data_IF_069028830700
#
_entry.id   IF_069028830700
#
_cell.length_a   1.000
_cell.length_b   1.000
_cell.length_c   1.000
_cell.angle_alpha   90.00
_cell.angle_beta   90.00
_cell.angle_gamma   90.00
#
_symmetry.space_group_name_H-M   'P 1'
#
loop_
_entity.id
_entity.type
_entity.pdbx_description
1 polymer ?
#
# COMPACT_ATOMS: atom_id res chain seq x y z
N UNK A 1 26.16 -21.75 -8.46
CA UNK A 1 27.46 -21.92 -8.09
C UNK A 1 28.61 -22.00 -6.82
N UNK A 2 28.92 -22.64 -6.24
CA UNK A 2 29.57 -22.78 -5.20
C UNK A 2 30.88 -22.07 -5.22
N UNK A 3 31.35 -20.85 -4.17
CA UNK A 3 32.62 -20.16 -4.77
C UNK A 3 33.53 -20.59 -3.15
N UNK A 4 35.05 -20.98 -3.35
CA UNK A 4 35.43 -20.82 -1.89
C UNK A 4 34.52 -21.54 -0.31
N UNK A 5 34.16 -22.35 -1.03
CA UNK A 5 33.30 -23.23 0.22
C UNK A 5 32.37 -22.53 0.77
N UNK A 6 31.54 -21.90 -0.18
CA UNK A 6 30.51 -20.61 0.02
C UNK A 6 29.68 -20.31 -0.89
N UNK A 7 28.70 -20.17 -0.23
CA UNK A 7 27.24 -20.07 -1.43
C UNK A 7 26.24 -18.89 -1.00
N UNK A 8 26.13 -17.79 -1.65
CA UNK A 8 25.11 -16.40 -1.16
C UNK A 8 23.66 -17.05 -1.49
N UNK A 9 22.95 -17.26 -0.49
CA UNK A 9 21.48 -17.70 -0.33
C UNK A 9 20.64 -16.75 0.54
N UNK A 10 19.31 -15.86 -0.29
CA UNK A 10 19.04 -14.87 0.14
C UNK A 10 20.05 -13.54 0.88
N UNK A 11 19.79 -13.07 1.88
CA UNK A 11 20.37 -12.19 2.78
C UNK A 11 21.76 -12.90 3.79
N UNK A 12 22.06 -13.77 3.08
CA UNK A 12 23.20 -14.52 4.25
C UNK A 12 23.81 -14.83 3.17
N UNK A 13 25.52 -15.51 3.46
CA UNK A 13 26.51 -16.52 2.67
C UNK A 13 26.55 -17.54 3.38
N UNK A 14 26.31 -18.98 2.96
CA UNK A 14 26.00 -19.80 3.64
C UNK A 14 27.99 -20.87 3.37
N UNK A 15 28.73 -20.45 4.59
CA UNK A 15 29.87 -20.78 5.03
C UNK A 15 29.87 -22.57 5.08
N UNK A 16 30.81 -23.46 4.27
CA UNK A 16 30.80 -24.35 5.20
C UNK A 16 32.36 -24.76 5.86
N UNK A 17 32.84 -24.61 6.97
CA UNK A 17 34.11 -24.52 7.72
C UNK A 17 34.31 -26.10 7.24
N UNK A 18 35.79 -26.15 8.07
CA UNK A 18 36.63 -27.53 7.40
C UNK A 18 36.36 -28.72 8.90
N UNK A 19 35.44 -28.26 9.00
CA UNK A 19 35.07 -29.16 10.33
C UNK A 19 33.56 -29.64 10.18
N UNK A 20 33.28 -29.54 8.63
CA UNK A 20 32.07 -29.79 8.20
C UNK A 20 30.97 -28.59 8.87
N UNK A 21 30.86 -27.89 9.42
CA UNK A 21 30.01 -26.93 10.63
C UNK A 21 29.46 -26.02 9.24
N UNK A 22 27.98 -25.59 9.08
CA UNK A 22 27.62 -24.76 8.57
C UNK A 22 27.49 -23.84 9.39
N UNK A 23 28.29 -22.28 8.70
CA UNK A 23 28.39 -21.10 9.07
C UNK A 23 27.80 -19.97 8.02
N UNK A 24 26.81 -18.95 9.14
CA UNK A 24 26.19 -17.85 8.42
C UNK A 24 26.95 -16.89 8.50
N UNK A 25 26.88 -15.96 7.13
CA UNK A 25 27.36 -15.19 7.66
C UNK A 25 26.17 -13.72 6.65
N UNK A 26 26.30 -12.21 7.30
CA UNK A 26 25.15 -11.83 6.72
C UNK A 26 25.85 -11.04 5.32
N UNK A 27 25.12 -11.42 3.85
CA UNK A 27 25.31 -11.19 3.26
C UNK A 27 24.55 -10.13 2.56
N UNK A 28 25.31 -9.42 1.63
CA UNK A 28 24.89 -8.28 0.44
C UNK A 28 25.46 -8.20 -0.69
N UNK A 29 24.72 -8.59 -2.13
CA UNK A 29 24.76 -8.55 -3.30
C UNK A 29 25.67 -7.81 -3.68
N UNK A 30 26.62 -7.85 -4.66
CA UNK A 30 27.63 -7.04 -4.91
C UNK A 30 26.73 -5.74 -5.44
N UNK A 31 25.74 -5.74 -6.14
CA UNK A 31 24.77 -4.80 -6.88
C UNK A 31 24.24 -3.95 -6.01
N UNK A 32 24.20 -4.37 -4.79
CA UNK A 32 23.49 -3.45 -3.46
C UNK A 32 24.00 -2.05 -3.58
N UNK A 33 23.75 -1.10 -3.45
CA UNK A 33 23.65 0.28 -3.24
C UNK A 33 24.56 0.32 -1.89
N UNK A 34 23.87 0.16 -1.00
CA UNK A 34 24.15 0.51 0.55
C UNK A 34 23.01 1.40 1.15
N UNK A 35 22.03 1.89 -0.08
CA UNK A 35 21.10 3.03 0.09
C UNK A 35 19.57 2.37 1.25
N UNK A 36 19.45 2.92 2.64
CA UNK A 36 18.29 2.81 2.81
C UNK A 36 17.38 4.07 3.32
N UNK A 37 16.24 3.98 4.12
CA UNK A 37 16.01 5.28 4.57
C UNK A 37 16.75 6.17 5.18
N UNK A 38 16.96 7.35 4.12
CA UNK A 38 17.64 8.49 5.31
C UNK A 38 17.40 9.12 6.17
N UNK A 39 18.21 9.26 7.31
CA UNK A 39 17.77 9.73 8.55
C UNK A 39 16.57 11.07 9.00
N UNK A 40 17.17 12.22 7.53
CA UNK A 40 16.47 13.29 7.20
C UNK A 40 15.38 13.23 6.31
N UNK A 41 14.64 11.79 6.00
CA UNK A 41 13.61 11.55 5.19
C UNK A 41 12.60 12.13 5.98
N UNK A 42 11.49 12.49 5.63
CA UNK A 42 10.28 13.03 6.53
C UNK A 42 9.49 12.07 6.73
N UNK A 43 9.95 10.64 7.06
CA UNK A 43 9.21 9.53 7.99
C UNK A 43 9.32 9.82 9.40
N UNK A 44 8.01 9.00 10.06
CA UNK A 44 8.42 8.63 11.38
C UNK A 44 9.56 8.26 12.02
N UNK A 45 10.05 8.23 12.68
CA UNK A 45 10.94 8.34 13.33
C UNK A 45 11.22 6.94 13.67
N UNK A 46 9.64 6.36 14.60
CA UNK A 46 9.44 4.57 15.12
C UNK A 46 10.27 4.21 13.58
N UNK A 47 9.99 4.45 12.07
CA UNK A 47 10.56 3.89 11.01
C UNK A 47 12.06 3.47 10.95
N UNK A 48 12.46 5.53 10.95
CA UNK A 48 13.98 5.22 11.08
C UNK A 48 14.54 4.08 12.18
N UNK A 49 13.89 4.01 13.43
CA UNK A 49 14.56 3.34 14.31
C UNK A 49 14.81 1.85 13.91
N UNK A 50 13.17 1.56 13.82
CA UNK A 50 12.94 0.36 13.47
C UNK A 50 13.79 -0.50 12.39
N UNK A 51 14.53 0.48 11.59
CA UNK A 51 15.69 0.02 10.15
C UNK A 51 16.82 -0.88 11.22
N UNK A 52 17.84 0.17 11.95
CA UNK A 52 18.39 -0.14 12.97
C UNK A 52 18.46 -1.65 13.77
N UNK A 53 17.27 -1.40 14.51
CA UNK A 53 16.36 -2.97 15.15
C UNK A 53 16.47 -4.09 14.09
N UNK A 54 15.58 -4.05 12.91
CA UNK A 54 15.70 -5.27 11.81
C UNK A 54 16.81 -5.82 11.28
N UNK A 55 17.60 -5.06 11.06
CA UNK A 55 18.67 -5.31 10.51
C UNK A 55 20.13 -5.67 12.30
N UNK A 56 19.72 -4.80 12.96
CA UNK A 56 20.51 -5.52 13.93
C UNK A 56 19.70 -7.19 14.65
N UNK A 57 18.70 -7.13 14.26
CA UNK A 57 17.95 -8.46 15.32
C UNK A 57 18.16 -9.64 14.12
N UNK A 58 18.32 -9.11 13.03
CA UNK A 58 18.33 -10.36 11.91
C UNK A 58 20.06 -10.65 11.96
N UNK A 59 21.04 -9.80 12.28
CA UNK A 59 22.34 -10.29 12.21
C UNK A 59 22.24 -10.71 13.44
N UNK A 60 22.10 -10.52 14.71
CA UNK A 60 22.30 -11.18 16.07
C UNK A 60 21.47 -12.40 16.20
N UNK A 61 20.52 -13.11 15.49
CA UNK A 61 19.84 -13.85 15.87
C UNK A 61 19.89 -15.39 14.32
N UNK A 62 20.81 -14.72 13.23
CA UNK A 62 20.80 -15.42 12.05
C UNK A 62 22.61 -15.72 11.59
N UNK A 63 22.97 -15.00 12.12
CA UNK A 63 24.70 -14.95 11.68
C UNK A 63 25.42 -15.89 13.14
N UNK A 64 26.36 -16.32 12.23
CA UNK A 64 27.27 -17.11 13.48
C UNK A 64 28.49 -16.09 14.02
N UNK A 65 28.56 -16.56 14.74
CA UNK A 65 29.02 -15.79 16.17
C UNK A 65 30.79 -14.83 15.65
N UNK A 66 31.52 -15.92 15.19
CA UNK A 66 32.37 -15.56 14.19
C UNK A 66 31.92 -14.42 13.33
N UNK A 67 31.15 -14.27 13.00
CA UNK A 67 30.88 -13.01 11.57
C UNK A 67 30.28 -11.87 12.45
N UNK A 68 29.49 -12.26 13.41
CA UNK A 68 28.58 -11.08 14.08
C UNK A 68 29.21 -9.70 14.65
N UNK A 69 30.59 -9.34 15.11
CA UNK A 69 31.02 -8.37 14.97
C UNK A 69 31.38 -7.93 13.89
N UNK A 70 31.77 -8.46 12.91
CA UNK A 70 32.05 -8.17 11.21
C UNK A 70 31.30 -7.49 10.68
N UNK A 71 29.72 -8.11 10.78
CA UNK A 71 28.21 -8.26 10.48
C UNK A 71 27.97 -7.00 11.01
N UNK A 72 28.20 -6.48 12.16
CA UNK A 72 27.71 -5.35 13.09
C UNK A 72 28.52 -3.97 12.04
N UNK A 73 29.68 -3.74 12.57
CA UNK A 73 30.97 -3.48 11.93
C UNK A 73 30.28 -2.53 10.19
N UNK A 74 29.97 -3.54 9.54
CA UNK A 74 29.03 -3.24 8.32
C UNK A 74 28.41 -2.26 8.52
N UNK A 75 27.42 -3.05 9.10
CA UNK A 75 25.73 -2.42 9.47
C UNK A 75 25.85 -0.82 9.88
N UNK A 76 27.35 -0.57 10.74
CA UNK A 76 27.64 0.57 10.89
C UNK A 76 27.73 1.54 10.43
N UNK A 77 28.71 1.39 9.19
CA UNK A 77 29.16 1.61 8.13
C UNK A 77 27.80 2.59 7.49
N UNK A 78 26.82 1.24 6.86
CA UNK A 78 25.81 1.33 6.15
C UNK A 78 24.97 2.54 6.85
N UNK A 79 24.95 2.61 8.20
CA UNK A 79 23.20 3.10 8.86
C UNK A 79 24.36 4.79 8.82
N UNK A 80 25.70 5.28 9.22
CA UNK A 80 26.40 6.34 8.75
C UNK A 80 26.07 6.92 7.23
N UNK A 81 26.38 6.20 6.62
CA UNK A 81 26.24 6.24 4.74
C UNK A 81 24.87 7.11 4.35
N UNK A 82 23.84 6.56 5.57
CA UNK A 82 22.38 6.77 4.92
C UNK A 82 21.98 7.93 5.99
N UNK A 83 22.94 8.78 6.69
CA UNK A 83 22.98 10.02 7.09
C UNK A 83 22.66 9.94 9.02
N UNK A 84 22.17 8.38 9.33
CA UNK A 84 22.44 8.26 11.11
C UNK A 84 22.98 8.87 12.12
N UNK A 85 22.37 9.55 13.17
CA UNK A 85 23.65 10.37 14.03
C UNK A 85 24.52 9.22 14.45
N UNK A 86 25.79 9.48 14.61
CA UNK A 86 26.67 8.63 15.10
C UNK A 86 26.58 7.81 16.96
N UNK A 87 26.13 8.83 17.63
CA UNK A 87 25.42 8.59 19.11
C UNK A 87 24.12 7.66 18.96
N UNK A 88 22.97 7.99 17.99
CA UNK A 88 22.34 7.18 17.96
C UNK A 88 22.64 5.57 17.35
N UNK A 89 23.29 5.55 16.10
CA UNK A 89 23.51 4.05 15.81
C UNK A 89 24.32 3.29 17.01
N UNK A 90 25.13 3.74 17.71
CA UNK A 90 26.07 3.27 18.75
C UNK A 90 25.38 2.87 20.38
N UNK A 91 24.10 4.07 20.28
CA UNK A 91 23.24 3.70 21.30
C UNK A 91 22.60 2.19 21.13
N UNK A 92 22.28 1.79 19.37
CA UNK A 92 20.65 0.73 19.28
C UNK A 92 22.19 -0.57 18.94
N UNK A 93 23.58 -0.30 18.44
CA UNK A 93 24.38 -1.31 18.05
C UNK A 93 24.87 -1.93 19.25
N UNK A 94 24.92 -1.05 20.49
CA UNK A 94 26.42 -1.91 21.54
C UNK A 94 24.99 -2.03 22.75
N UNK A 95 23.90 -1.23 23.05
CA UNK A 95 23.18 -1.32 24.10
C UNK A 95 22.47 -2.82 23.88
N UNK A 96 22.19 -3.91 23.43
CA UNK A 96 22.27 -5.20 23.41
C UNK A 96 22.54 -6.49 22.80
N UNK A 97 23.36 -6.73 23.88
CA UNK A 97 23.49 -8.06 23.92
C UNK A 97 23.32 -8.80 25.19
N UNK A 98 22.28 -8.71 25.39
CA UNK A 98 21.20 -9.38 26.02
C UNK A 98 20.51 -10.01 24.80
N UNK A 99 20.94 -11.20 24.77
CA UNK A 99 20.29 -12.56 24.24
C UNK A 99 19.16 -12.29 24.99
N UNK A 100 17.40 -12.29 24.38
CA UNK A 100 16.61 -12.53 25.07
C UNK A 100 16.78 -14.24 25.48
N UNK A 101 16.68 -14.85 26.97
CA UNK A 101 17.07 -15.80 27.35
C UNK A 101 15.76 -16.91 26.21
N UNK A 102 17.09 -17.73 25.68
CA UNK A 102 16.45 -18.84 24.91
C UNK A 102 14.95 -18.79 26.12
N UNK A 103 14.16 -19.16 24.70
CA UNK A 103 12.75 -19.77 25.16
C UNK A 103 13.00 -21.25 25.62
N UNK A 104 13.93 -21.48 27.28
CA UNK A 104 14.04 -22.73 27.88
C UNK A 104 12.59 -22.78 28.24
N UNK A 105 11.99 -23.66 27.54
CA UNK A 105 10.47 -24.52 27.62
C UNK A 105 9.61 -24.69 29.44
N UNK A 106 9.78 -23.41 29.67
CA UNK A 106 9.00 -23.67 30.69
C UNK A 106 8.20 -22.66 31.36
N UNK A 107 7.50 -21.83 30.19
CA UNK A 107 6.41 -21.19 29.77
C UNK A 107 5.10 -21.70 29.10
N UNK A 108 4.71 -23.14 29.77
CA UNK A 108 3.65 -23.68 29.35
C UNK A 108 2.46 -24.11 29.76
N UNK A 109 2.45 -23.24 31.26
CA UNK A 109 1.53 -23.49 32.18
C UNK A 109 0.95 -21.83 32.08
N UNK A 110 -0.11 -21.58 31.10
CA UNK A 110 -1.08 -21.23 31.10
C UNK A 110 -2.15 -21.63 30.63
N UNK A 111 -3.05 -21.69 31.69
CA UNK A 111 -4.25 -22.14 31.80
C UNK A 111 -5.10 -21.73 30.71
N UNK A 112 -5.32 -22.75 29.74
CA UNK A 112 -6.05 -22.54 28.62
C UNK A 112 -7.93 -21.88 29.01
N UNK A 113 -8.19 -21.47 29.87
CA UNK A 113 -9.83 -20.88 30.60
C UNK A 113 -9.88 -19.83 30.89
N UNK A 114 -8.70 -18.94 29.91
CA UNK A 114 -9.07 -17.44 30.28
C UNK A 114 -9.46 -16.56 28.57
N UNK A 115 -10.39 -17.35 28.01
CA UNK A 115 -11.58 -17.48 26.52
C UNK A 115 -12.03 -15.55 27.36
N UNK A 116 -11.05 -14.68 26.96
CA UNK A 116 -11.83 -13.41 26.85
C UNK A 116 -10.95 -12.57 25.56
N UNK A 117 -12.06 -12.83 24.86
CA UNK A 117 -11.13 -11.96 23.53
C UNK A 117 -10.72 -10.60 23.66
N UNK A 118 -9.69 -10.55 23.28
CA UNK A 118 -8.84 -9.45 23.55
C UNK A 118 -9.80 -8.50 22.63
N UNK A 119 -10.31 -7.09 23.14
CA UNK A 119 -11.11 -6.40 22.08
C UNK A 119 -10.79 -6.08 20.88
N UNK A 120 -11.46 -6.10 19.78
CA UNK A 120 -10.78 -5.94 18.45
C UNK A 120 -10.78 -4.75 17.89
N UNK A 121 -9.72 -4.35 18.49
CA UNK A 121 -8.94 -2.96 17.96
C UNK A 121 -9.44 -2.75 16.48
N UNK A 122 -9.98 -1.07 16.37
CA UNK A 122 -10.14 -1.29 14.71
C UNK A 122 -9.17 0.00 14.47
N UNK A 123 -8.01 -0.77 13.18
CA UNK A 123 -7.37 -0.33 13.11
C UNK A 123 -7.85 1.02 11.74
N UNK A 124 -7.01 2.01 11.34
CA UNK A 124 -7.50 3.30 10.51
C UNK A 124 -5.91 3.56 10.19
N UNK A 125 -5.69 4.40 8.98
CA UNK A 125 -4.56 4.91 8.69
C UNK A 125 -4.85 6.27 8.45
N UNK A 126 -3.47 6.98 8.52
CA UNK A 126 -3.23 8.28 8.67
C UNK A 126 -1.99 8.79 7.72
N UNK A 127 -1.84 9.59 7.12
CA UNK A 127 -0.27 9.89 6.20
C UNK A 127 -0.18 10.52 7.63
N UNK A 128 1.54 10.61 7.65
CA UNK A 128 2.49 11.43 8.76
C UNK A 128 2.91 12.56 8.02
N UNK A 129 2.39 13.37 8.66
CA UNK A 129 2.79 15.02 8.59
C UNK A 129 3.26 15.43 10.06
N UNK A 130 4.60 16.01 10.00
CA UNK A 130 5.12 16.04 11.36
C UNK A 130 4.34 16.63 12.60
N UNK A 131 3.81 17.66 12.06
CA UNK A 131 2.87 18.92 12.93
C UNK A 131 1.24 18.38 13.21
N UNK A 132 0.74 17.88 12.41
CA UNK A 132 -0.52 17.35 12.26
C UNK A 132 -0.99 16.18 12.63
N UNK A 133 -0.21 15.31 12.18
CA UNK A 133 -0.67 13.72 12.65
C UNK A 133 -0.73 13.56 14.09
N UNK A 134 0.67 14.42 14.78
CA UNK A 134 0.26 13.73 16.39
C UNK A 134 -0.27 14.38 17.17
N UNK A 135 -1.27 15.74 16.36
CA UNK A 135 -2.17 16.41 17.10
C UNK A 135 -3.73 15.56 16.91
N UNK A 136 -4.10 14.87 15.46
CA UNK A 136 -4.88 14.06 15.05
C UNK A 136 -4.86 12.61 16.03
N UNK A 137 -3.37 12.16 16.09
CA UNK A 137 -3.51 10.69 17.12
C UNK A 137 -3.89 11.12 18.37
N UNK A 138 -3.57 12.23 18.96
CA UNK A 138 -4.02 12.26 20.44
C UNK A 138 -5.57 12.46 20.31
N UNK A 139 -6.24 13.02 19.41
CA UNK A 139 -7.50 13.30 19.05
C UNK A 139 -8.27 12.01 19.59
N UNK A 140 -8.01 11.11 18.44
CA UNK A 140 -8.18 9.85 18.38
C UNK A 140 -7.76 8.75 19.10
N UNK A 141 -6.66 9.21 20.13
CA UNK A 141 -6.62 8.28 21.24
C UNK A 141 -8.03 8.03 22.63
N UNK A 142 -8.88 9.52 22.36
CA UNK A 142 -9.72 9.02 23.36
C UNK A 142 -10.96 7.90 22.33
N UNK A 143 -11.17 8.26 21.28
CA UNK A 143 -11.51 6.84 21.13
C UNK A 143 -11.38 5.02 21.46
N UNK A 144 -11.86 4.59 22.43
CA UNK A 144 -12.16 3.35 22.52
C UNK A 144 -11.75 2.42 21.30
N UNK A 145 -11.12 1.34 20.97
CA UNK A 145 -10.83 0.38 20.01
C UNK A 145 -10.30 1.29 18.71
N UNK A 146 -10.18 1.97 18.85
CA UNK A 146 -9.36 2.58 17.80
C UNK A 146 -7.94 2.97 17.70
N UNK A 147 -6.84 2.34 16.83
CA UNK A 147 -5.41 2.08 16.43
C UNK A 147 -5.39 3.10 15.33
N UNK A 148 -4.34 4.15 15.25
CA UNK A 148 -3.84 4.73 14.46
C UNK A 148 -2.76 4.40 13.67
N UNK A 149 -2.71 3.82 12.68
CA UNK A 149 -1.40 3.61 11.73
C UNK A 149 -1.04 4.48 10.52
N UNK A 150 0.26 4.81 11.06
CA UNK A 150 1.13 6.11 10.37
C UNK A 150 2.00 5.65 9.11
N UNK A 151 1.34 6.19 7.56
CA UNK A 151 2.06 6.05 6.26
C UNK A 151 2.71 7.06 5.61
N UNK A 152 3.65 7.09 5.04
CA UNK A 152 4.33 8.12 4.32
C UNK A 152 3.22 8.44 3.09
N UNK A 153 2.90 9.84 2.82
CA UNK A 153 2.38 10.28 1.48
C UNK A 153 2.86 9.59 -0.03
N UNK A 154 4.77 10.54 0.15
CA UNK A 154 5.61 10.07 -0.77
C UNK A 154 6.18 8.29 -0.74
N UNK A 155 5.87 8.21 -1.60
CA UNK A 155 6.72 6.44 -1.57
C UNK A 155 7.20 6.67 -2.98
N UNK A 156 7.90 5.94 -2.78
CA UNK A 156 9.19 5.49 -3.56
C UNK A 156 8.70 5.53 -5.68
N UNK A 157 7.57 4.48 -5.19
CA UNK A 157 6.40 4.74 -6.62
C UNK A 157 6.47 5.92 -7.47
N UNK A 158 6.39 7.18 -6.68
CA UNK A 158 5.70 8.57 -6.93
C UNK A 158 7.52 9.16 -7.46
N UNK A 159 8.06 8.90 -7.20
CA UNK A 159 9.35 9.50 -7.44
C UNK A 159 10.15 8.66 -8.35
N UNK A 160 10.25 7.49 -8.29
CA UNK A 160 11.09 6.57 -9.19
C UNK A 160 10.38 6.19 -10.60
N UNK A 161 11.02 6.33 -11.93
CA UNK A 161 10.35 6.36 -12.98
C UNK A 161 9.44 5.06 -13.24
N UNK A 162 8.35 5.47 -14.14
CA UNK A 162 7.57 3.71 -14.32
C UNK A 162 8.42 3.10 -14.85
N UNK A 163 8.91 1.68 -14.78
CA UNK A 163 9.68 1.23 -15.50
C UNK A 163 8.88 0.12 -16.21
N UNK A 164 7.46 -0.29 -15.61
CA UNK A 164 6.59 -1.36 -16.41
C UNK A 164 6.14 -0.54 -17.73
N UNK A 165 5.65 -1.36 -18.40
CA UNK A 165 5.00 -0.94 -19.86
C UNK A 165 3.69 -0.71 -19.12
N UNK A 166 3.20 0.55 -19.96
CA UNK A 166 1.95 0.81 -19.71
C UNK A 166 0.57 -0.08 -20.13
N UNK A 167 -0.26 -0.40 -18.98
CA UNK A 167 -1.12 -1.15 -19.48
C UNK A 167 -2.15 -0.69 -20.97
N UNK A 168 -2.70 -1.09 -21.63
CA UNK A 168 -3.41 -0.41 -23.00
C UNK A 168 -4.84 0.02 -22.00
N UNK A 169 -5.47 1.06 -22.55
CA UNK A 169 -6.62 1.26 -22.04
C UNK A 169 -7.80 0.33 -22.04
N UNK A 170 -7.55 -0.01 -22.88
CA UNK A 170 -8.91 -1.45 -23.41
C UNK A 170 -8.51 -2.65 -22.01
N UNK A 171 -7.82 -2.95 -21.66
CA UNK A 171 -7.21 -3.50 -20.83
C UNK A 171 -7.33 -3.69 -19.55
N UNK A 172 -7.31 -2.26 -19.19
CA UNK A 172 -7.61 -1.93 -18.13
C UNK A 172 -8.84 -1.99 -16.94
N UNK A 173 -8.68 -2.56 -15.84
CA UNK A 173 -9.26 -3.44 -14.69
C UNK A 173 -9.75 -2.11 -13.66
N UNK A 174 -10.39 -2.43 -12.62
CA UNK A 174 -10.99 -1.68 -11.10
C UNK A 174 -10.65 0.01 -11.96
N UNK A 175 -11.57 0.36 -12.26
CA UNK A 175 -11.36 1.68 -12.98
C UNK A 175 -12.85 2.31 -13.49
N UNK A 176 -12.91 3.56 -13.17
CA UNK A 176 -13.90 4.83 -13.10
C UNK A 176 -14.28 5.02 -14.82
N UNK A 177 -14.77 4.88 -15.88
CA UNK A 177 -15.21 5.29 -17.22
C UNK A 177 -16.23 6.05 -17.28
N UNK A 178 -16.17 7.03 -18.49
CA UNK A 178 -17.20 7.48 -19.10
C UNK A 178 -17.66 6.88 -20.62
N UNK A 179 -18.93 6.63 -20.88
CA UNK A 179 -19.55 6.33 -22.45
C UNK A 179 -20.28 7.74 -22.78
N UNK A 180 -19.85 8.36 -23.95
CA UNK A 180 -20.78 9.67 -24.34
C UNK A 180 -21.72 9.06 -25.40
N UNK A 181 -22.84 9.64 -24.92
CA UNK A 181 -24.49 9.63 -26.03
C UNK A 181 -23.73 10.05 -26.89
N UNK A 182 -23.85 10.01 -28.44
CA UNK A 182 -23.65 10.27 -29.99
C UNK A 182 -24.59 11.50 -30.37
N UNK A 183 -26.10 11.40 -29.42
CA UNK A 183 -27.25 12.00 -29.96
C UNK A 183 -27.90 13.31 -28.86
N UNK A 184 -27.03 12.88 -27.98
CA UNK A 184 -27.09 14.01 -26.99
C UNK A 184 -25.94 14.48 -26.02
N UNK A 185 -26.22 15.87 -25.15
CA UNK A 185 -24.84 16.15 -24.34
C UNK A 185 -24.47 15.15 -23.21
N UNK A 186 -25.32 13.93 -23.36
CA UNK A 186 -25.60 13.65 -22.10
C UNK A 186 -24.27 12.23 -22.01
N UNK A 187 -23.71 12.01 -20.59
CA UNK A 187 -22.60 10.92 -20.75
C UNK A 187 -23.01 10.05 -19.53
N UNK A 188 -22.82 8.91 -19.63
CA UNK A 188 -22.68 7.70 -18.84
C UNK A 188 -21.46 7.67 -17.91
N UNK A 189 -21.44 7.67 -16.50
CA UNK A 189 -20.29 7.43 -16.16
C UNK A 189 -20.60 5.94 -15.28
N UNK A 190 -19.45 4.62 -15.38
CA UNK A 190 -19.72 3.91 -14.93
C UNK A 190 -18.17 3.05 -13.52
N UNK A 191 -18.48 2.57 -13.09
CA UNK A 191 -17.38 1.47 -12.75
C UNK A 191 -17.53 -0.13 -12.95
N UNK A 192 -16.09 -0.75 -12.91
CA UNK A 192 -16.11 -1.90 -13.20
C UNK A 192 -14.63 -2.22 -12.70
N UNK A 193 -15.23 -4.01 -11.64
CA UNK A 193 -13.50 -4.15 -11.45
C UNK A 193 -13.21 -5.43 -12.89
N UNK A 194 -14.24 -5.71 -14.18
CA UNK A 194 -13.53 -6.14 -15.09
C UNK A 194 -13.04 -5.16 -15.94
N UNK A 195 -12.17 -5.74 -17.03
CA UNK A 195 -11.20 -4.86 -18.08
C UNK A 195 -12.56 -3.75 -18.78
N UNK A 196 -12.12 -2.86 -19.36
CA UNK A 196 -12.55 -1.71 -20.01
C UNK A 196 -13.70 -2.52 -21.00
N UNK A 197 -12.48 -3.46 -22.21
CA UNK A 197 -12.83 -3.85 -23.26
C UNK A 197 -14.09 -5.13 -22.43
N UNK A 198 -14.47 -5.84 -21.84
CA UNK A 198 -15.09 -6.90 -21.43
C UNK A 198 -16.36 -5.92 -20.66
N UNK A 199 -16.40 -4.73 -20.25
CA UNK A 199 -17.87 -4.25 -19.38
C UNK A 199 -18.21 -3.59 -20.84
N UNK A 200 -17.58 -3.32 -22.08
CA UNK A 200 -18.42 -2.31 -23.12
C UNK A 200 -19.05 -2.65 -23.76
N UNK A 201 -18.50 -4.39 -24.28
CA UNK A 201 -19.02 -5.58 -24.38
C UNK A 201 -20.34 -5.94 -23.82
N UNK A 202 -20.74 -5.74 -22.60
CA UNK A 202 -21.62 -6.09 -22.17
C UNK A 202 -22.42 -5.26 -22.06
N UNK A 203 -22.07 -3.82 -21.91
CA UNK A 203 -23.43 -2.59 -22.28
C UNK A 203 -23.68 -3.41 -23.79
N UNK A 204 -23.15 -3.44 -24.65
CA UNK A 204 -23.50 -3.73 -26.19
C UNK A 204 -24.69 -4.33 -26.18
N UNK A 205 -24.38 -5.68 -25.35
CA UNK A 205 -25.27 -6.88 -25.02
C UNK A 205 -26.39 -5.83 -23.74
N UNK A 206 -26.39 -5.60 -23.35
CA UNK A 206 -27.34 -5.30 -22.00
C UNK A 206 -28.34 -3.96 -22.96
N UNK A 207 -28.24 -3.44 -24.02
CA UNK A 207 -29.12 -2.19 -24.67
C UNK A 207 -29.48 -3.13 -25.58
N UNK A 208 -28.55 -4.14 -26.14
CA UNK A 208 -30.29 -5.16 -26.84
C UNK A 208 -31.00 -5.98 -26.57
N UNK A 209 -30.18 -6.63 -25.10
CA UNK A 209 -31.35 -7.62 -24.69
C UNK A 209 -32.24 -7.02 -23.35
N UNK A 210 -31.66 -6.06 -22.48
CA UNK A 210 -31.89 -5.86 -21.51
C UNK A 210 -31.91 -3.91 -21.17
N UNK A 211 -33.13 -3.55 -21.45
CA UNK A 211 -33.12 -2.06 -21.43
C UNK A 211 -32.95 -1.42 -20.21
N UNK A 212 -33.77 -2.35 -19.02
CA UNK A 212 -33.74 -2.17 -17.48
C UNK A 212 -32.63 -2.06 -16.85
N UNK A 213 -31.56 -2.73 -17.00
CA UNK A 213 -30.64 -3.07 -16.47
C UNK A 213 -29.65 -1.61 -15.80
N UNK A 214 -29.64 -0.86 -16.66
CA UNK A 214 -28.40 -0.07 -16.26
C UNK A 214 -28.60 0.91 -16.69
N UNK A 215 -28.58 2.50 -16.28
CA UNK A 215 -28.78 3.53 -16.91
C UNK A 215 -29.03 4.08 -18.23
N UNK A 216 -27.59 3.52 -19.07
CA UNK A 216 -27.01 3.69 -20.27
C UNK A 216 -28.43 3.20 -21.41
N UNK A 217 -28.15 1.89 -20.71
CA UNK A 217 -29.30 0.98 -21.46
C UNK A 217 -30.96 1.29 -21.32
N UNK A 218 -31.38 1.73 -20.51
CA UNK A 218 -32.51 2.98 -20.12
C UNK A 218 -32.74 3.94 -21.26
N UNK A 219 -31.65 4.61 -21.20
CA UNK A 219 -31.40 6.20 -22.27
C UNK A 219 -31.12 5.71 -23.65
N UNK A 220 -30.71 4.56 -23.75
CA UNK A 220 -30.59 4.16 -24.86
C UNK A 220 -32.22 3.69 -26.07
N UNK A 221 -32.74 2.79 -24.42
CA UNK A 221 -34.18 2.25 -25.22
C UNK A 221 -35.31 3.15 -24.91
N UNK A 222 -35.11 4.67 -24.53
CA UNK A 222 -35.80 4.83 -23.90
C UNK A 222 -36.57 6.49 -25.02
N UNK A 223 -34.85 7.01 -24.84
CA UNK A 223 -34.97 8.19 -25.93
C UNK A 223 -34.62 7.77 -27.12
N UNK A 224 -34.26 6.20 -27.94
CA UNK A 224 -34.06 5.74 -29.00
C UNK A 224 -32.56 5.94 -29.29
N UNK A 225 -31.56 6.80 -28.26
CA UNK A 225 -29.90 7.68 -28.82
C UNK A 225 -29.13 5.97 -28.69
N UNK A 226 -28.06 6.57 -29.46
CA UNK A 226 -27.25 5.90 -28.83
C UNK A 226 -25.96 6.03 -28.91
N UNK A 227 -25.15 5.38 -28.04
CA UNK A 227 -23.41 5.36 -27.57
C UNK A 227 -22.57 5.25 -28.10
N UNK A 228 -21.57 6.29 -27.62
CA UNK A 228 -20.07 6.15 -28.50
C UNK A 228 -19.13 5.17 -27.56
N UNK A 229 -19.70 3.47 -28.05
CA UNK A 229 -18.48 2.78 -27.30
C UNK A 229 -17.29 2.67 -27.66
N UNK A 230 -16.77 3.71 -28.75
CA UNK A 230 -15.33 3.91 -29.43
C UNK A 230 -14.38 4.79 -28.41
N UNK A 231 -15.23 5.68 -28.62
CA UNK A 231 -14.99 6.90 -27.28
C UNK A 231 -14.59 7.00 -25.92
N UNK A 232 -14.27 5.78 -25.16
CA UNK A 232 -14.91 5.23 -24.43
C UNK A 232 -13.81 6.03 -23.38
N UNK A 233 -13.74 6.71 -22.12
CA UNK A 233 -12.07 7.25 -21.46
C UNK A 233 -12.33 6.98 -20.15
N UNK A 234 -11.06 6.80 -19.78
CA UNK A 234 -11.18 5.94 -18.41
C UNK A 234 -11.02 7.75 -17.52
N UNK A 235 -11.84 7.78 -16.57
CA UNK A 235 -11.75 9.09 -15.09
C UNK A 235 -10.87 8.64 -14.58
N UNK A 236 -10.50 7.23 -13.53
CA UNK A 236 -9.87 7.17 -12.53
C UNK A 236 -9.60 5.37 -12.20
N UNK A 237 -8.82 5.06 -11.41
CA UNK A 237 -8.29 3.58 -11.63
C UNK A 237 -7.86 3.37 -9.83
N UNK A 238 -8.99 2.59 -9.27
CA UNK A 238 -8.98 2.13 -8.32
C UNK A 238 -9.22 1.01 -7.97
N UNK A 239 -8.55 -0.15 -7.09
CA UNK A 239 -8.60 -1.73 -6.97
C UNK A 239 -9.87 -1.87 -6.19
N UNK A 240 -9.69 -1.22 -4.65
CA UNK A 240 -10.16 -0.68 -3.56
C UNK A 240 -11.90 -0.94 -4.48
N UNK A 241 -12.67 -1.85 -3.78
CA UNK A 241 -14.18 -1.72 -4.35
C UNK A 241 -14.75 -0.48 -3.77
N UNK A 242 -14.78 -0.31 -2.06
CA UNK A 242 -15.51 1.07 -1.94
C UNK A 242 -14.88 2.49 -2.42
N UNK A 243 -13.22 2.29 -2.38
CA UNK A 243 -12.52 3.22 -3.09
C UNK A 243 -13.54 4.03 -5.00
N UNK A 244 -13.46 2.60 -5.19
CA UNK A 244 -13.68 2.93 -6.41
C UNK A 244 -15.29 3.33 -6.86
N UNK A 245 -15.99 2.82 -6.16
CA UNK A 245 -17.84 3.65 -5.60
C UNK A 245 -17.90 4.71 -5.40
N UNK A 246 -16.86 5.10 -4.52
CA UNK A 246 -16.36 6.46 -4.07
C UNK A 246 -16.19 7.50 -5.04
N UNK A 247 -15.43 6.92 -5.86
CA UNK A 247 -15.04 7.48 -7.08
C UNK A 247 -16.04 7.88 -8.14
N UNK A 248 -16.86 7.03 -8.66
CA UNK A 248 -18.06 6.67 -9.21
C UNK A 248 -18.78 8.09 -9.20
N UNK A 249 -18.90 7.87 -7.53
CA UNK A 249 -20.10 9.32 -7.29
C UNK A 249 -19.88 10.30 -6.96
N UNK A 250 -18.33 10.61 -7.05
CA UNK A 250 -17.19 11.61 -7.12
C UNK A 250 -17.73 12.49 -8.72
N UNK A 251 -17.30 11.60 -9.82
CA UNK A 251 -17.72 12.01 -11.05
C UNK A 251 -19.07 12.27 -11.71
N UNK A 252 -19.88 11.12 -11.38
CA UNK A 252 -21.50 11.42 -11.54
C UNK A 252 -21.57 12.52 -11.09
N UNK A 253 -21.60 13.18 -9.63
CA UNK A 253 -21.83 14.59 -8.82
C UNK A 253 -21.24 15.25 -9.65
N UNK A 254 -19.78 15.34 -10.59
CA UNK A 254 -19.06 16.34 -10.59
C UNK A 254 -19.60 16.38 -12.08
N UNK A 255 -20.14 15.74 -12.99
CA UNK A 255 -20.81 16.20 -14.42
C UNK A 255 -22.12 16.10 -14.24
N UNK A 256 -22.19 17.56 -14.75
CA UNK A 256 -23.83 18.05 -15.09
C UNK A 256 -24.73 17.40 -16.01
N UNK A 257 -23.98 16.55 -17.01
CA UNK A 257 -24.91 15.98 -18.13
C UNK A 257 -24.56 14.59 -17.90
N UNK A 258 -24.60 14.09 -16.66
CA UNK A 258 -24.85 12.60 -16.37
C UNK A 258 -25.77 11.70 -16.53
N UNK A 259 -25.85 10.58 -16.70
CA UNK A 259 -27.18 9.91 -17.34
C UNK A 259 -27.92 8.78 -16.33
N UNK A 260 -26.73 8.60 -15.05
CA UNK A 260 -26.95 8.01 -13.95
C UNK A 260 -28.22 8.17 -13.30
N UNK A 261 -28.37 7.59 -12.33
CA UNK A 261 -29.77 8.16 -11.52
C UNK A 261 -29.16 8.54 -10.55
N UNK A 262 -29.90 9.69 -9.84
CA UNK A 262 -29.91 10.36 -8.52
C UNK A 262 -29.37 9.26 -7.32
N UNK A 263 -30.21 8.02 -7.25
CA UNK A 263 -29.50 6.84 -6.14
C UNK A 263 -28.23 6.63 -6.22
N UNK A 264 -27.81 6.81 -7.48
CA UNK A 264 -26.44 6.51 -7.73
C UNK A 264 -25.28 6.83 -6.49
N UNK A 265 -25.66 8.45 -6.67
CA UNK A 265 -24.85 9.49 -5.55
C UNK A 265 -25.49 9.97 -4.02
N UNK A 266 -26.36 8.59 -3.92
CA UNK A 266 -27.02 8.86 -2.36
C UNK A 266 -26.01 8.76 -1.37
N UNK A 267 -25.06 8.01 -1.41
CA UNK A 267 -24.29 7.48 -0.21
C UNK A 267 -23.20 8.64 -0.10
N UNK A 268 -23.05 9.33 -0.76
CA UNK A 268 -22.01 10.73 -1.16
C UNK A 268 -22.25 11.62 0.26
N UNK A 269 -21.71 11.80 1.32
CA UNK A 269 -21.53 12.55 2.35
C UNK A 269 -21.80 14.19 2.01
N UNK A 270 -23.00 14.67 2.69
CA UNK A 270 -23.22 16.17 2.58
C UNK A 270 -21.67 17.55 2.46
N UNK A 271 -20.94 16.89 3.67
CA UNK A 271 -19.96 17.68 3.27
C UNK A 271 -18.80 17.19 2.26
N UNK A 272 -18.96 16.24 1.48
CA UNK A 272 -17.97 16.01 0.38
C UNK A 272 -18.78 16.77 -0.61
N UNK A 273 -20.63 16.83 -1.11
CA UNK A 273 -20.80 17.11 -1.89
C UNK A 273 -20.80 18.28 -1.99
N UNK A 274 -20.45 19.26 -0.66
CA UNK A 274 -20.19 20.86 -0.38
C UNK A 274 -18.88 21.07 -0.91
N UNK A 275 -17.59 20.24 -0.40
CA UNK A 275 -16.40 20.54 -0.78
C UNK A 275 -16.33 20.51 -2.34
N UNK A 276 -16.82 19.27 -3.10
CA UNK A 276 -16.97 19.45 -4.42
C UNK A 276 -17.15 20.68 -4.99
N UNK A 277 -18.52 21.06 -4.89
CA UNK A 277 -19.08 22.08 -5.56
C UNK A 277 -18.32 23.69 -5.13
N UNK A 278 -17.57 23.62 -3.93
CA UNK A 278 -17.02 25.01 -3.41
C UNK A 278 -15.48 25.03 -3.73
N UNK A 279 -14.62 24.10 -3.82
CA UNK A 279 -13.33 23.80 -3.77
C UNK A 279 -12.48 23.25 -5.11
N UNK A 280 -13.20 22.67 -6.16
CA UNK A 280 -12.52 21.93 -7.46
C UNK A 280 -13.45 22.49 -8.45
N UNK A 281 -14.22 23.55 -8.51
CA UNK A 281 -14.20 24.02 -9.92
C UNK A 281 -13.24 24.88 -10.54
#
# INVERSE_FOLDING_TARGET
METARSVPFLDTRVVRSEDNIIKLDWYQKPSSSGRYLHFRSHHNVDMKLNIINQFKNRIVNIVHEDYCRGSLARLEVILLDNGYPKTLVKKYLCNTVTRPPSLTSTDLNMDPNTDTPAPLARYRSLPYFTSLTAKLCHIFSEIDDLKVAKYNFITGKMIFTRLKDRIPPSSTSDCIYSVPCFDCEGVYIGQTSQTIKRRITLHKSDVKLRPDRCALALHSSQQGHRFDFDSVEILDVAANYHKRVFLEMVHINSNPNSINKKTDVSRLSCIYSYLLSHHFK
#
